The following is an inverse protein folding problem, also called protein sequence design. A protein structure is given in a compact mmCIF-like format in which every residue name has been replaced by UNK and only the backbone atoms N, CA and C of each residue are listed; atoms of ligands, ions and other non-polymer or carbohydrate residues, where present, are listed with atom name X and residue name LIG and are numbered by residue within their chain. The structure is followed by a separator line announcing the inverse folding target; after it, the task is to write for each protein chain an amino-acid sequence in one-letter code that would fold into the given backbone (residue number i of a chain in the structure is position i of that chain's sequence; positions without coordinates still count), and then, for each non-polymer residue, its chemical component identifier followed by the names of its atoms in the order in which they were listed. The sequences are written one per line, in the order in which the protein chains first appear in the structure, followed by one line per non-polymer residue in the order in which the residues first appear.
data_IF_092825267750
#
_entry.id   IF_092825267750
#
_cell.length_a   1.000
_cell.length_b   1.000
_cell.length_c   1.000
_cell.angle_alpha   90.00
_cell.angle_beta   90.00
_cell.angle_gamma   90.00
#
_symmetry.space_group_name_H-M   'P 1'
#
loop_
_entity.id
_entity.type
_entity.pdbx_description
1 polymer ?
#
# COMPACT_ATOMS: atom_id res chain seq x y z
N UNK A 1 0.32 11.19 5.02
CA UNK A 1 0.47 10.02 4.38
C UNK A 1 0.80 9.88 3.07
N UNK A 2 0.99 8.77 2.38
CA UNK A 2 1.99 8.11 1.15
C UNK A 2 0.18 8.80 -0.08
N UNK A 3 0.92 9.11 -0.94
CA UNK A 3 -0.41 9.45 -1.89
C UNK A 3 -0.93 8.14 -2.69
N UNK A 4 -1.74 7.98 -3.13
CA UNK A 4 -2.65 7.30 -3.79
C UNK A 4 -1.45 6.54 -4.95
N UNK A 5 -0.98 7.47 -5.58
CA UNK A 5 -0.16 7.62 -6.55
C UNK A 5 1.19 6.55 -6.64
N UNK A 6 1.78 7.34 -4.83
CA UNK A 6 3.01 6.18 -4.74
C UNK A 6 2.94 5.06 -4.41
N UNK A 7 1.33 5.15 -3.81
CA UNK A 7 1.57 3.49 -3.26
C UNK A 7 0.90 2.56 -4.68
N UNK A 8 0.57 2.89 -5.85
CA UNK A 8 0.63 2.44 -6.64
C UNK A 8 1.88 2.23 -7.25
N UNK A 9 2.22 2.89 -7.98
CA UNK A 9 3.36 2.75 -8.40
C UNK A 9 4.23 2.03 -7.66
N UNK A 10 4.58 1.68 -6.26
CA UNK A 10 5.41 0.86 -5.39
C UNK A 10 4.85 -0.57 -5.67
N UNK A 11 3.30 -0.89 -5.85
CA UNK A 11 3.05 -1.97 -5.58
C UNK A 11 3.50 -2.35 -7.13
N UNK A 12 3.63 -1.45 -8.50
CA UNK A 12 3.63 -2.04 -9.65
C UNK A 12 5.38 -2.25 -9.91
N UNK A 13 6.31 -1.41 -9.07
CA UNK A 13 7.66 -2.14 -9.07
C UNK A 13 7.90 -3.17 -8.41
N UNK A 14 7.25 -3.20 -7.45
CA UNK A 14 7.53 -4.62 -6.71
C UNK A 14 6.99 -5.71 -7.57
N UNK A 15 5.89 -5.67 -7.83
CA UNK A 15 5.52 -6.57 -8.66
C UNK A 15 6.28 -7.10 -9.86
N UNK A 16 6.58 -5.99 -11.04
CA UNK A 16 8.03 -6.24 -12.04
C UNK A 16 9.09 -6.55 -11.12
N UNK A 17 9.78 -6.33 -10.31
CA UNK A 17 10.87 -7.12 -9.36
C UNK A 17 10.48 -8.38 -9.04
N UNK A 18 9.49 -9.03 -8.47
CA UNK A 18 9.15 -10.14 -8.41
C UNK A 18 9.03 -11.30 -9.45
N UNK A 19 8.29 -10.35 -10.37
CA UNK A 19 8.33 -11.21 -11.97
C UNK A 19 10.00 -11.67 -12.30
N UNK A 20 10.83 -10.78 -12.78
CA UNK A 20 11.81 -10.47 -12.86
C UNK A 20 12.70 -11.59 -11.97
N UNK A 21 12.70 -11.29 -11.13
CA UNK A 21 13.06 -12.56 -9.90
C UNK A 21 12.87 -14.37 -9.72
N UNK A 22 11.54 -14.08 -10.13
CA UNK A 22 11.27 -15.37 -10.69
C UNK A 22 11.73 -16.02 -12.17
N UNK A 23 11.76 -15.44 -12.88
CA UNK A 23 12.13 -15.71 -14.17
C UNK A 23 13.60 -16.28 -14.06
N UNK A 24 14.12 -15.41 -13.43
CA UNK A 24 15.88 -15.42 -13.19
C UNK A 24 16.10 -16.60 -11.87
N UNK A 25 15.14 -17.76 -11.90
CA UNK A 25 15.13 -18.25 -10.35
C UNK A 25 15.48 -17.78 -9.41
N UNK A 26 15.60 -16.67 -8.86
CA UNK A 26 16.38 -16.36 -7.38
C UNK A 26 14.92 -16.12 -6.50
N UNK A 27 14.29 -17.54 -6.18
CA UNK A 27 12.34 -17.69 -5.36
C UNK A 27 12.53 -17.17 -4.05
N UNK A 28 14.29 -16.96 -3.70
CA UNK A 28 14.16 -15.72 -2.19
C UNK A 28 13.86 -14.64 -2.02
N UNK A 29 14.56 -14.23 -3.71
CA UNK A 29 14.19 -12.55 -3.57
C UNK A 29 12.99 -12.07 -4.43
N UNK A 30 12.09 -13.36 -4.90
CA UNK A 30 10.85 -13.06 -5.26
C UNK A 30 10.06 -13.37 -4.05
N UNK A 31 10.21 -14.02 -3.52
CA UNK A 31 9.30 -14.22 -2.00
C UNK A 31 9.37 -12.64 -1.34
N UNK A 32 10.49 -12.37 -1.19
CA UNK A 32 11.12 -10.97 -0.18
C UNK A 32 10.20 -9.91 -1.30
N UNK A 33 9.95 -9.57 -2.50
CA UNK A 33 9.33 -8.59 -2.91
C UNK A 33 7.56 -8.88 -2.73
N UNK A 34 7.28 -10.16 -2.93
CA UNK A 34 6.18 -10.40 -2.30
C UNK A 34 5.82 -10.02 -0.98
N UNK A 35 6.71 -10.47 -0.43
CA UNK A 35 6.40 -9.99 1.36
C UNK A 35 6.33 -8.42 1.62
N UNK A 36 7.23 -7.49 0.45
CA UNK A 36 7.46 -6.16 0.83
C UNK A 36 6.09 -5.76 0.12
N UNK A 37 5.62 -5.81 -0.89
CA UNK A 37 4.28 -5.63 -1.85
C UNK A 37 2.87 -5.88 -0.53
N UNK A 38 2.95 -6.98 -0.02
CA UNK A 38 2.14 -7.39 1.10
C UNK A 38 1.89 -6.19 2.74
N UNK A 39 3.05 -5.71 2.70
CA UNK A 39 3.52 -4.97 3.69
C UNK A 39 3.03 -3.81 3.57
N UNK A 40 3.76 -3.26 2.33
CA UNK A 40 3.24 -1.78 1.73
C UNK A 40 1.27 -1.26 1.74
N UNK A 41 0.68 -3.04 1.23
CA UNK A 41 -0.57 -2.18 0.88
C UNK A 41 -0.93 -2.39 2.05
N UNK A 42 -0.65 -3.38 3.40
CA UNK A 42 -1.04 -3.49 5.20
C UNK A 42 -0.91 -1.81 5.45
N UNK A 43 0.11 -1.52 5.57
CA UNK A 43 0.57 -0.03 5.54
C UNK A 43 -0.14 1.06 5.22
N UNK A 44 -0.80 0.91 4.09
CA UNK A 44 -1.68 1.88 3.08
C UNK A 44 -3.14 1.78 4.47
N UNK A 45 -3.32 0.55 4.03
CA UNK A 45 -4.86 0.38 4.72
C UNK A 45 -4.98 0.65 6.06
N UNK A 46 -4.35 0.32 6.76
CA UNK A 46 -3.96 0.30 8.23
C UNK A 46 -3.43 2.15 8.81
N UNK A 47 -2.53 2.85 7.33
CA UNK A 47 -2.58 3.89 7.85
C UNK A 47 -4.27 5.27 7.38
N UNK A 48 -4.60 4.02 6.44
CA UNK A 48 -6.45 4.67 6.69
C UNK A 48 -7.47 4.16 7.09
N UNK A 49 -7.26 3.45 7.82
CA UNK A 49 -8.20 2.96 8.97
C UNK A 49 -8.05 3.66 10.51
N UNK A 50 -6.19 4.36 10.53
CA UNK A 50 -5.89 5.64 11.26
C UNK A 50 -6.58 6.68 10.91
N UNK A 51 -6.60 6.91 9.76
CA UNK A 51 -7.63 8.35 8.65
C UNK A 51 -8.93 8.54 9.14
N UNK A 52 -9.74 6.82 9.85
CA UNK A 52 -10.70 7.05 9.37
C UNK A 52 -11.86 7.37 10.62
N UNK A 53 -10.86 7.68 11.90
CA UNK A 53 -11.37 8.04 13.18
C UNK A 53 -11.23 9.56 12.97
N UNK A 54 -12.90 10.52 12.74
CA UNK A 54 -12.96 11.97 13.08
C UNK A 54 -13.27 12.69 11.94
N UNK A 55 -14.24 13.10 11.46
CA UNK A 55 -15.60 13.41 12.11
C UNK A 55 -16.46 12.63 11.29
N UNK A 56 -17.72 12.53 11.69
CA UNK A 56 -18.86 12.89 10.79
C UNK A 56 -19.54 14.93 11.29
N UNK A 57 -19.44 14.92 9.87
CA UNK A 57 -19.64 16.72 9.56
C UNK A 57 -20.94 16.89 10.29
N UNK A 58 -21.01 16.86 11.31
CA UNK A 58 -22.02 17.19 11.91
C UNK A 58 -22.47 18.62 12.33
N UNK A 59 -24.18 18.76 10.76
CA UNK A 59 -23.87 20.20 10.31
C UNK A 59 -25.39 20.46 11.30
N UNK A 60 -25.08 21.44 12.61
CA UNK A 60 -26.09 22.41 12.80
C UNK A 60 -25.75 23.60 13.61
N UNK A 61 -25.51 24.74 12.39
CA UNK A 61 -25.44 25.95 13.06
C UNK A 61 -26.60 26.96 12.25
N UNK A 62 -27.78 27.47 12.76
CA UNK A 62 -28.84 28.00 12.57
C UNK A 62 -28.11 29.51 13.35
N UNK A 63 -28.29 30.80 12.72
CA UNK A 63 -28.82 32.26 12.71
C UNK A 63 -29.11 33.23 11.78
#
# INVERSE_FOLDING_TARGET
MISTYLLTHLHHVLQRAEFGAQQEGRAALAANYAQLRKVLCLDARTMEDASASGQPEDSPQAA
#
